data_IF_715818076141
#
_entry.id   IF_715818076141
#
_cell.length_a   1.000
_cell.length_b   1.000
_cell.length_c   1.000
_cell.angle_alpha   90.00
_cell.angle_beta   90.00
_cell.angle_gamma   90.00
#
_symmetry.space_group_name_H-M   'P 1'
#
loop_
_entity.id
_entity.type
_entity.pdbx_description
1 polymer ?
#
# COMPACT_ATOMS: atom_id res chain seq x y z
N UNK A 1 5.04 19.43 31.78
CA UNK A 1 5.91 18.45 31.45
C UNK A 1 6.03 18.83 29.66
N UNK A 2 6.85 19.68 29.37
CA UNK A 2 6.81 20.08 27.83
C UNK A 2 6.72 19.69 27.13
N UNK A 3 6.39 19.84 25.65
CA UNK A 3 5.58 19.04 24.10
C UNK A 3 6.98 18.32 24.14
N UNK A 4 7.15 17.18 24.27
CA UNK A 4 8.37 16.16 23.61
C UNK A 4 7.64 15.73 22.12
N UNK A 5 7.75 16.23 21.12
CA UNK A 5 7.16 15.49 20.29
C UNK A 5 7.22 14.34 19.68
N UNK A 6 6.38 13.20 19.79
CA UNK A 6 6.92 11.73 19.32
C UNK A 6 7.19 11.25 17.96
N UNK A 7 8.24 10.94 17.74
CA UNK A 7 8.10 10.25 15.93
C UNK A 7 7.88 8.81 16.17
N UNK A 8 6.77 8.19 15.33
CA UNK A 8 7.11 6.65 14.75
C UNK A 8 7.47 6.16 13.64
N UNK A 9 8.15 5.15 13.56
CA UNK A 9 8.16 4.62 11.98
C UNK A 9 6.87 4.52 11.24
N UNK A 10 5.71 4.29 12.02
CA UNK A 10 4.30 4.29 10.73
C UNK A 10 3.41 4.83 11.92
N UNK A 11 2.36 4.40 10.96
CA UNK A 11 1.07 5.16 11.75
C UNK A 11 0.28 3.81 12.79
N UNK A 12 0.30 3.24 12.46
CA UNK A 12 0.33 1.53 13.59
C UNK A 12 0.82 1.86 14.91
N UNK A 13 2.27 2.49 14.87
CA UNK A 13 2.91 2.35 16.23
C UNK A 13 2.10 3.99 16.52
N UNK A 14 2.15 5.14 15.99
CA UNK A 14 1.43 6.42 16.59
C UNK A 14 0.09 6.17 16.96
N UNK A 15 -0.41 5.35 16.26
CA UNK A 15 -2.17 5.17 17.18
C UNK A 15 -1.97 4.21 18.28
N UNK A 16 -1.34 3.42 18.52
CA UNK A 16 -1.50 2.06 19.93
C UNK A 16 -0.69 3.12 20.68
N UNK A 17 0.62 4.41 20.39
CA UNK A 17 0.57 4.82 21.26
C UNK A 17 -0.40 6.06 22.22
N UNK A 18 -1.31 6.78 20.93
CA UNK A 18 -2.01 7.40 21.17
C UNK A 18 -3.54 6.79 22.19
N UNK A 19 -3.59 5.63 21.96
CA UNK A 19 -4.72 4.87 22.58
C UNK A 19 -3.81 4.68 24.24
N UNK A 20 -2.87 3.87 24.26
CA UNK A 20 -2.27 3.75 25.61
C UNK A 20 -2.10 5.12 26.28
N UNK A 21 -2.05 6.43 25.64
CA UNK A 21 -2.14 7.17 26.25
C UNK A 21 -3.64 7.92 27.13
N UNK A 22 -4.42 7.45 25.85
CA UNK A 22 -5.53 8.04 25.66
C UNK A 22 -5.84 6.87 27.17
N UNK A 23 -5.74 5.84 27.53
CA UNK A 23 -5.95 4.69 28.62
C UNK A 23 -5.77 5.61 29.60
N UNK A 24 -4.39 5.54 29.64
CA UNK A 24 -3.52 6.04 31.25
C UNK A 24 -4.58 7.22 31.45
N UNK A 25 -4.90 8.36 30.70
CA UNK A 25 -5.37 9.58 31.20
C UNK A 25 -6.87 9.10 31.92
N UNK A 26 -7.69 8.15 31.28
CA UNK A 26 -8.68 7.77 31.76
C UNK A 26 -8.85 7.01 32.58
N UNK A 27 -7.50 5.87 33.17
CA UNK A 27 -7.44 5.69 34.18
C UNK A 27 -6.90 6.56 35.39
N UNK A 28 -6.35 7.42 35.44
CA UNK A 28 -6.02 8.70 35.86
C UNK A 28 -6.93 9.60 36.64
N UNK A 29 -8.87 9.48 36.19
CA UNK A 29 -10.12 9.98 36.31
C UNK A 29 -9.95 11.47 35.47
N UNK A 30 -9.09 11.58 34.43
CA UNK A 30 -9.51 12.63 33.50
C UNK A 30 -10.88 12.54 32.52
N UNK A 31 -11.35 13.58 32.11
CA UNK A 31 -12.65 13.96 31.68
C UNK A 31 -12.21 14.09 30.18
N UNK A 32 -11.47 15.17 30.34
CA UNK A 32 -10.40 15.63 28.52
C UNK A 32 -9.09 15.91 28.98
N UNK A 33 -8.04 16.10 28.09
CA UNK A 33 -6.56 15.99 27.70
C UNK A 33 -6.31 16.74 26.53
N UNK A 34 -5.02 17.00 26.73
CA UNK A 34 -4.50 17.66 25.24
C UNK A 34 -4.29 16.73 24.33
N UNK A 35 -4.68 16.70 22.79
CA UNK A 35 -4.28 15.25 22.28
C UNK A 35 -2.41 15.80 22.30
N UNK A 36 -1.73 14.01 22.82
CA UNK A 36 0.04 14.43 22.52
C UNK A 36 0.32 14.45 21.27
N UNK A 37 1.37 14.87 21.16
CA UNK A 37 2.05 15.52 20.03
C UNK A 37 2.64 14.03 19.14
N UNK A 38 2.19 12.42 18.84
CA UNK A 38 2.47 11.81 18.38
C UNK A 38 2.52 11.76 16.70
N UNK A 39 3.56 11.24 15.98
CA UNK A 39 3.79 11.58 14.52
C UNK A 39 3.81 10.62 14.20
N UNK A 40 3.42 9.94 12.74
CA UNK A 40 4.36 9.44 12.02
C UNK A 40 5.11 10.47 11.33
N UNK A 41 6.62 9.53 10.69
CA UNK A 41 7.46 10.32 10.92
C UNK A 41 7.55 11.03 9.58
N UNK A 42 7.03 10.59 8.55
CA UNK A 42 7.19 10.91 7.35
C UNK A 42 6.07 12.21 6.83
N UNK A 43 5.00 11.60 7.41
CA UNK A 43 3.95 12.27 7.57
C UNK A 43 4.05 13.92 8.25
N UNK A 44 4.72 13.69 9.35
CA UNK A 44 5.27 15.52 10.09
C UNK A 44 5.91 15.64 9.02
N UNK A 45 6.70 14.94 8.56
CA UNK A 45 7.94 15.81 7.50
C UNK A 45 6.87 16.94 6.10
N UNK A 46 6.11 15.74 5.78
CA UNK A 46 5.08 16.16 4.81
C UNK A 46 4.45 17.34 5.20
N UNK A 47 3.67 17.63 6.39
CA UNK A 47 2.91 18.49 7.43
C UNK A 47 3.74 19.84 7.49
N UNK A 48 5.24 20.09 8.03
CA UNK A 48 6.18 20.91 8.15
C UNK A 48 6.65 21.46 6.30
N UNK A 49 6.25 20.72 5.61
CA UNK A 49 6.99 20.89 4.38
C UNK A 49 5.90 21.75 3.70
N UNK A 50 4.27 21.64 3.74
CA UNK A 50 3.16 22.52 3.63
C UNK A 50 3.08 24.15 4.10
N UNK A 51 3.88 23.90 5.09
CA UNK A 51 3.93 25.24 6.21
C UNK A 51 4.86 26.09 5.03
N UNK A 52 5.50 25.47 4.29
CA UNK A 52 6.64 26.49 4.16
C UNK A 52 5.85 27.09 2.68
N UNK A 53 4.90 27.32 2.44
CA UNK A 53 3.99 27.31 1.19
C UNK A 53 4.80 27.61 0.19
N UNK A 54 5.28 26.29 -0.44
CA UNK A 54 6.42 26.63 -1.79
C UNK A 54 5.12 26.53 -2.74
N UNK A 55 6.03 26.80 -3.93
CA UNK A 55 5.19 26.80 -5.28
C UNK A 55 5.63 25.62 -5.76
N UNK A 56 5.96 25.11 -5.36
CA UNK A 56 6.68 23.40 -5.36
C UNK A 56 5.35 22.27 -4.84
N UNK A 57 5.27 21.27 -5.81
CA UNK A 57 4.60 19.86 -5.36
C UNK A 57 5.03 18.78 -5.38
N UNK A 58 4.25 18.36 -4.20
CA UNK A 58 4.79 16.98 -3.93
C UNK A 58 4.46 15.81 -4.63
N UNK A 59 5.38 14.96 -5.44
CA UNK A 59 4.71 13.79 -6.21
C UNK A 59 4.45 12.77 -5.40
N UNK A 60 3.04 12.23 -5.14
CA UNK A 60 2.73 10.81 -5.26
C UNK A 60 3.73 9.55 -5.36
N UNK A 61 3.95 8.81 -4.96
CA UNK A 61 4.76 7.61 -5.57
C UNK A 61 4.78 6.67 -6.81
N UNK A 62 2.89 6.96 -7.17
CA UNK A 62 2.50 6.40 -8.38
C UNK A 62 2.75 7.45 -9.65
N UNK A 63 3.04 8.45 -9.59
CA UNK A 63 3.15 9.79 -10.13
C UNK A 63 5.09 9.74 -10.80
N UNK A 64 6.05 9.19 -9.07
CA UNK A 64 7.17 8.83 -9.18
C UNK A 64 7.41 8.12 -10.42
N UNK A 65 6.57 7.16 -10.15
CA UNK A 65 7.14 6.30 -10.72
C UNK A 65 6.82 5.93 -12.59
N UNK A 66 5.65 7.40 -12.41
CA UNK A 66 5.29 7.10 -13.90
C UNK A 66 6.57 8.17 -15.00
N UNK A 67 6.71 9.08 -14.11
CA UNK A 67 8.12 9.73 -14.62
C UNK A 67 9.14 8.69 -14.85
N UNK A 68 9.72 8.37 -14.25
CA UNK A 68 10.41 7.12 -14.14
C UNK A 68 10.42 5.98 -15.45
N UNK A 69 9.21 5.84 -15.60
CA UNK A 69 8.54 4.70 -16.54
C UNK A 69 8.82 5.92 -17.87
N UNK A 70 8.37 7.04 -18.46
CA UNK A 70 8.78 8.18 -19.13
C UNK A 70 10.05 7.91 -19.39
N UNK A 71 10.93 8.35 -18.37
CA UNK A 71 12.08 8.64 -18.59
C UNK A 71 12.88 7.56 -19.76
N UNK A 72 12.48 6.13 -18.66
CA UNK A 72 13.52 4.72 -19.59
C UNK A 72 12.28 4.62 -20.95
N UNK A 73 11.43 4.98 -21.05
CA UNK A 73 10.95 4.86 -22.39
C UNK A 73 11.41 5.73 -23.30
N UNK A 74 11.57 7.44 -23.17
CA UNK A 74 12.25 8.15 -24.18
C UNK A 74 14.24 7.55 -23.80
N UNK A 75 14.52 7.12 -23.28
CA UNK A 75 15.69 6.56 -23.17
C UNK A 75 16.45 6.35 -24.27
N UNK A 76 17.10 6.56 -25.25
CA UNK A 76 17.77 5.95 -26.25
C UNK A 76 18.61 4.93 -25.68
N UNK A 77 18.08 3.77 -26.13
CA UNK A 77 18.92 2.34 -25.78
C UNK A 77 20.28 2.34 -26.30
N UNK A 78 21.29 1.83 -25.58
CA UNK A 78 22.88 2.19 -26.46
C UNK A 78 23.14 2.27 -27.93
N UNK A 79 24.03 3.30 -28.20
CA UNK A 79 24.69 2.99 -29.12
C UNK A 79 24.56 1.60 -30.11
N UNK A 80 23.87 1.65 -31.05
CA UNK A 80 23.43 0.66 -32.22
C UNK A 80 24.79 0.42 -32.56
N UNK A 81 25.14 -1.13 -32.00
CA UNK A 81 26.42 -1.30 -32.56
C UNK A 81 25.49 -2.65 -34.05
N UNK A 82 26.22 -2.09 -35.22
CA UNK A 82 26.10 -2.80 -36.20
C UNK A 82 26.74 -4.10 -36.08
N UNK A 83 26.45 -5.09 -35.65
CA UNK A 83 27.22 -6.46 -36.33
C UNK A 83 26.32 -6.64 -37.11
N UNK A 84 27.19 -7.22 -38.15
CA UNK A 84 26.80 -7.30 -39.60
C UNK A 84 25.96 -8.30 -39.61
N UNK A 85 24.80 -8.65 -38.72
CA UNK A 85 23.83 -9.97 -39.12
C UNK A 85 22.40 -9.17 -38.18
N UNK A 86 22.23 -8.11 -38.07
CA UNK A 86 21.25 -7.27 -37.79
C UNK A 86 21.12 -6.70 -36.35
N UNK A 87 20.22 -5.73 -36.45
CA UNK A 87 19.93 -4.87 -35.57
C UNK A 87 19.64 -5.64 -33.83
N UNK A 88 21.02 -5.35 -33.16
CA UNK A 88 20.03 -6.32 -31.79
C UNK A 88 20.35 -4.51 -30.46
N UNK A 89 18.88 -4.67 -31.09
CA UNK A 89 18.60 -3.77 -29.64
C UNK A 89 19.31 -4.29 -28.40
N UNK A 90 20.09 -4.20 -27.37
CA UNK A 90 20.61 -4.44 -26.33
C UNK A 90 20.18 -4.50 -24.97
N UNK A 91 19.05 -3.40 -25.14
CA UNK A 91 18.39 -3.27 -23.76
C UNK A 91 16.54 -3.35 -24.39
N UNK A 92 15.92 -3.78 -25.16
CA UNK A 92 14.68 -4.40 -25.11
C UNK A 92 14.15 -4.82 -23.36
N UNK A 93 14.18 -3.93 -22.53
CA UNK A 93 13.75 -4.03 -20.94
C UNK A 93 11.87 -4.59 -21.06
N UNK A 94 12.00 -6.08 -21.25
CA UNK A 94 10.73 -7.20 -21.17
C UNK A 94 9.23 -5.83 -20.49
N UNK A 95 9.93 -5.05 -19.36
CA UNK A 95 8.90 -4.50 -18.17
C UNK A 95 9.61 -3.14 -17.59
N UNK A 96 9.61 -2.25 -18.58
CA UNK A 96 9.64 -1.44 -18.24
C UNK A 96 9.25 -0.37 -16.87
N UNK A 97 8.03 -0.80 -16.47
CA UNK A 97 7.30 -0.58 -15.10
C UNK A 97 7.99 -0.85 -13.93
N UNK A 98 8.49 -2.11 -14.08
CA UNK A 98 9.24 -3.00 -13.25
C UNK A 98 10.88 -2.32 -12.91
N UNK A 99 11.33 -1.94 -14.17
CA UNK A 99 12.44 -0.85 -13.73
C UNK A 99 12.58 0.58 -13.30
N UNK A 100 11.09 0.92 -13.74
CA UNK A 100 10.74 2.33 -13.22
C UNK A 100 11.18 2.70 -11.64
N UNK A 101 10.30 0.84 -11.43
CA UNK A 101 10.12 0.72 -9.92
C UNK A 101 11.81 0.17 -9.29
N UNK A 102 12.48 0.00 -10.04
CA UNK A 102 13.87 -0.37 -9.32
C UNK A 102 14.52 0.56 -9.59
N UNK A 103 14.62 1.91 -10.08
CA UNK A 103 15.31 3.07 -10.90
C UNK A 103 14.85 3.71 -9.69
N UNK A 104 13.32 3.77 -9.42
CA UNK A 104 13.17 4.98 -8.16
C UNK A 104 13.01 4.28 -6.21
N UNK A 105 13.83 3.06 -6.39
CA UNK A 105 14.00 2.55 -5.51
C UNK A 105 15.57 2.67 -5.40
N UNK A 106 16.43 2.64 -6.48
CA UNK A 106 17.83 2.95 -6.00
C UNK A 106 18.33 4.24 -5.89
N UNK A 107 17.39 5.69 -6.38
CA UNK A 107 17.19 6.66 -6.39
C UNK A 107 17.05 7.56 -4.78
N UNK A 108 15.77 7.26 -4.30
CA UNK A 108 15.70 6.83 -3.16
C UNK A 108 16.86 6.51 -1.96
N UNK A 109 17.46 5.36 -2.08
CA UNK A 109 18.30 4.95 -1.32
C UNK A 109 19.94 5.69 -1.45
N UNK A 110 20.02 5.98 -2.81
CA UNK A 110 21.03 7.54 -3.08
C UNK A 110 20.50 8.47 -1.64
N UNK A 111 19.59 9.17 -2.41
CA UNK A 111 19.56 10.26 -1.47
C UNK A 111 19.38 9.63 -0.05
N UNK A 112 18.78 8.75 0.80
CA UNK A 112 18.09 8.19 1.94
C UNK A 112 19.92 7.96 2.33
N UNK A 113 21.08 7.64 1.74
CA UNK A 113 22.14 7.30 2.38
C UNK A 113 23.15 8.24 1.89
N UNK A 114 22.46 9.62 1.74
CA UNK A 114 23.45 10.54 1.10
C UNK A 114 24.86 10.48 0.20
N UNK A 115 24.47 8.96 -0.82
CA UNK A 115 25.66 8.96 -1.76
C UNK A 115 26.12 10.00 -2.62
N UNK A 116 27.09 10.66 -2.74
CA UNK A 116 27.99 11.75 -3.51
C UNK A 116 28.47 10.51 -4.63
N UNK A 117 27.49 10.71 -5.83
CA UNK A 117 28.38 10.31 -7.39
C UNK A 117 28.89 11.29 -7.97
N UNK A 118 30.37 11.44 -7.51
CA UNK A 118 31.13 12.75 -8.17
C UNK A 118 31.42 12.87 -9.47
N UNK A 119 32.31 11.61 -9.42
CA UNK A 119 32.52 10.95 -11.04
C UNK A 119 31.89 9.60 -11.12
N UNK A 120 31.67 9.04 -12.41
CA UNK A 120 31.20 7.91 -13.00
C UNK A 120 32.42 6.73 -12.72
N UNK A 121 33.64 7.40 -13.44
CA UNK A 121 34.81 6.68 -13.45
C UNK A 121 35.31 6.18 -11.69
N UNK A 122 35.33 6.97 -10.97
CA UNK A 122 35.76 6.31 -9.27
C UNK A 122 34.78 5.34 -9.21
N UNK A 123 33.91 4.36 -9.83
CA UNK A 123 33.37 3.21 -9.57
C UNK A 123 33.43 2.02 -10.59
N UNK A 124 33.49 0.90 -10.52
CA UNK A 124 33.25 0.24 -11.45
C UNK A 124 32.07 -0.31 -11.66
N UNK A 125 31.47 0.87 -12.81
CA UNK A 125 30.22 0.90 -12.90
C UNK A 125 30.07 0.04 -14.41
N UNK A 126 28.70 -1.24 -14.08
CA UNK A 126 28.53 -1.82 -15.08
C UNK A 126 28.12 -0.54 -15.79
N UNK A 127 27.58 -1.59 -17.20
CA UNK A 127 26.77 -0.31 -18.47
C UNK A 127 25.40 -0.23 -17.66
N UNK A 128 24.33 -0.99 -16.89
CA UNK A 128 23.41 -1.08 -16.21
C UNK A 128 23.32 0.59 -15.23
N UNK A 129 24.61 0.72 -14.36
CA UNK A 129 24.81 1.40 -13.48
C UNK A 129 24.87 3.13 -14.16
N UNK A 130 25.57 3.06 -15.53
CA UNK A 130 25.96 4.55 -16.11
C UNK A 130 24.31 5.28 -16.74
N UNK A 131 24.07 3.85 -16.86
CA UNK A 131 22.27 4.26 -17.90
C UNK A 131 21.44 4.46 -16.86
N UNK A 132 21.72 4.07 -15.38
CA UNK A 132 20.58 4.82 -14.68
C UNK A 132 21.25 5.70 -13.48
N UNK A 133 22.45 6.45 -14.19
CA UNK A 133 22.80 7.53 -13.54
C UNK A 133 22.39 8.57 -14.65
N UNK A 134 22.36 8.53 -15.84
CA UNK A 134 21.62 9.45 -16.81
C UNK A 134 20.34 9.35 -16.51
N UNK A 135 19.73 8.28 -15.83
CA UNK A 135 18.24 8.39 -16.07
C UNK A 135 17.75 9.23 -14.75
N UNK A 136 18.36 9.13 -13.71
CA UNK A 136 18.74 10.41 -12.36
C UNK A 136 18.89 11.32 -12.81
N UNK A 137 19.68 11.98 -13.96
CA UNK A 137 19.57 13.32 -13.81
C UNK A 137 18.50 13.68 -14.80
N UNK A 138 17.96 12.72 -15.83
CA UNK A 138 16.76 13.53 -16.65
C UNK A 138 15.47 13.45 -15.34
N UNK A 139 15.43 12.87 -14.51
CA UNK A 139 14.77 12.82 -13.00
C UNK A 139 14.85 13.91 -12.39
N UNK A 140 16.27 14.36 -12.17
CA UNK A 140 16.60 15.75 -11.61
C UNK A 140 16.00 16.80 -12.10
N UNK A 141 16.31 17.39 -13.82
CA UNK A 141 15.66 17.96 -14.59
C UNK A 141 14.42 18.05 -14.53
N UNK A 142 13.41 17.01 -14.48
CA UNK A 142 12.01 16.96 -14.74
C UNK A 142 11.83 17.72 -13.75
N UNK A 143 11.99 17.27 -11.84
CA UNK A 143 11.69 17.92 -10.87
C UNK A 143 11.87 18.89 -10.99
N UNK A 144 12.75 19.66 -11.26
CA UNK A 144 13.43 21.00 -11.53
C UNK A 144 12.72 21.73 -12.11
N UNK A 145 12.39 21.32 -13.57
CA UNK A 145 11.49 21.85 -14.68
C UNK A 145 10.14 22.27 -14.33
N UNK A 146 9.67 21.11 -13.83
CA UNK A 146 8.08 21.39 -13.28
C UNK A 146 7.66 21.67 -11.89
N UNK A 147 9.17 22.46 -10.84
CA UNK A 147 8.60 22.29 -9.61
C UNK A 147 7.99 21.42 -8.73
N UNK A 148 8.52 20.32 -8.95
CA UNK A 148 8.17 19.16 -8.34
C UNK A 148 9.38 18.77 -7.44
N UNK A 149 8.95 18.15 -6.32
CA UNK A 149 9.61 17.53 -5.08
C UNK A 149 9.53 15.58 -5.03
N UNK A 150 10.63 15.11 -4.82
CA UNK A 150 10.23 13.78 -4.53
C UNK A 150 9.77 13.64 -3.10
N UNK A 151 9.06 12.76 -2.50
CA UNK A 151 8.92 12.65 -0.78
C UNK A 151 10.49 11.78 -0.20
N UNK A 152 11.60 11.40 -1.14
CA UNK A 152 12.40 11.65 -0.09
C UNK A 152 13.41 12.39 0.07
N UNK A 153 13.06 13.76 -1.02
CA UNK A 153 14.12 15.13 -0.64
C UNK A 153 13.08 15.81 0.61
N UNK A 154 11.66 14.91 1.52
CA UNK A 154 11.47 16.21 2.22
C UNK A 154 12.03 16.66 3.50
N UNK A 155 12.95 15.44 4.36
CA UNK A 155 13.51 15.67 4.98
C UNK A 155 14.87 16.52 5.24
N UNK A 156 15.11 16.69 3.95
CA UNK A 156 16.26 17.91 3.85
C UNK A 156 15.23 19.40 3.36
N UNK A 157 14.43 19.61 2.61
CA UNK A 157 13.56 20.61 2.67
C UNK A 157 13.45 21.25 3.79
N UNK A 158 12.47 20.30 4.55
CA UNK A 158 12.19 20.87 6.26
C UNK A 158 13.56 20.91 6.99
N UNK A 159 14.68 20.88 7.18
CA UNK A 159 15.93 21.10 7.32
C UNK A 159 16.42 22.38 6.19
N UNK A 160 16.14 22.63 5.29
CA UNK A 160 16.69 23.88 5.04
C UNK A 160 15.58 25.17 5.44
N UNK A 161 13.79 24.69 5.29
CA UNK A 161 13.12 25.69 6.14
C UNK A 161 13.35 26.02 7.74
N UNK A 162 14.10 25.23 8.63
CA UNK A 162 14.36 25.27 10.11
C UNK A 162 15.76 25.93 9.78
N UNK A 163 16.85 25.95 8.93
CA UNK A 163 18.10 26.74 8.75
C UNK A 163 17.08 28.23 8.52
N UNK A 164 16.36 28.58 7.44
CA UNK A 164 15.72 29.51 7.37
C UNK A 164 14.67 29.79 8.52
N UNK A 165 14.50 29.73 9.67
CA UNK A 165 13.64 30.36 10.36
C UNK A 165 12.35 30.35 10.00
N UNK A 166 12.11 29.55 9.21
CA UNK A 166 10.15 29.50 8.10
C UNK A 166 9.39 28.60 9.23
N UNK A 167 10.69 27.18 9.52
CA UNK A 167 9.75 26.09 10.68
C UNK A 167 10.34 26.07 11.69
N UNK A 168 9.25 26.15 12.80
CA UNK A 168 10.40 26.23 14.35
C UNK A 168 11.01 24.97 14.25
N UNK A 169 11.78 24.64 15.32
CA UNK A 169 13.19 23.72 15.76
C UNK A 169 12.25 23.86 17.00
N UNK A 170 11.71 21.94 17.06
CA UNK A 170 11.20 21.71 18.12
C UNK A 170 12.08 21.33 19.68
N UNK A 171 11.93 22.05 20.65
CA UNK A 171 12.65 21.82 21.57
C UNK A 171 12.81 19.93 22.46
N UNK A 172 12.51 19.33 22.24
CA UNK A 172 12.64 17.92 22.57
C UNK A 172 11.88 17.22 21.60
N UNK A 173 12.07 16.11 21.37
CA UNK A 173 11.94 14.75 20.20
C UNK A 173 12.35 13.51 20.69
N UNK A 174 11.08 12.38 21.08
CA UNK A 174 11.09 10.98 20.95
C UNK A 174 11.32 10.25 19.62
N UNK A 175 12.59 9.40 19.38
CA UNK A 175 11.81 8.40 18.46
C UNK A 175 11.76 7.29 19.08
N UNK A 176 10.49 6.85 18.21
CA UNK A 176 9.85 4.76 18.59
C UNK A 176 10.04 4.06 17.71
N UNK A 177 10.15 3.00 17.85
CA UNK A 177 10.08 1.69 16.73
C UNK A 177 11.30 1.74 15.71
N UNK A 178 12.15 2.94 15.67
CA UNK A 178 13.64 2.44 14.74
C UNK A 178 14.13 1.53 14.91
N UNK A 179 14.95 0.75 14.38
CA UNK A 179 15.44 -0.13 13.54
C UNK A 179 16.79 0.34 13.36
N UNK A 180 16.57 0.99 12.68
CA UNK A 180 17.59 1.68 11.63
C UNK A 180 17.79 3.19 11.23
N UNK A 181 18.23 4.13 11.68
CA UNK A 181 18.67 5.52 11.13
C UNK A 181 19.52 5.72 9.79
N UNK A 182 18.68 5.95 8.93
CA UNK A 182 19.34 6.61 7.86
C UNK A 182 20.26 7.60 7.81
N UNK A 183 21.00 7.77 7.03
CA UNK A 183 22.38 8.55 7.08
C UNK A 183 21.63 10.40 7.05
N UNK A 184 20.39 10.49 5.87
CA UNK A 184 19.74 11.18 5.89
C UNK A 184 18.70 11.86 7.22
N UNK A 185 18.37 10.92 7.96
CA UNK A 185 17.84 11.20 8.98
C UNK A 185 18.64 11.34 10.08
N UNK A 186 20.00 11.05 10.43
CA UNK A 186 21.33 11.49 11.35
C UNK A 186 21.66 12.50 11.21
N UNK A 187 21.59 13.06 9.62
CA UNK A 187 22.07 14.37 9.37
C UNK A 187 21.07 15.53 9.91
N UNK A 188 19.76 15.14 10.16
CA UNK A 188 18.94 16.03 10.88
C UNK A 188 18.46 15.63 12.06
N UNK A 189 18.82 14.74 12.77
CA UNK A 189 19.45 14.34 14.02
C UNK A 189 20.28 15.86 14.81
N UNK A 190 21.58 15.06 13.93
CA UNK A 190 22.73 15.95 14.25
C UNK A 190 22.33 17.29 14.23
N UNK A 191 21.33 18.05 12.98
CA UNK A 191 21.45 19.47 13.15
C UNK A 191 20.46 19.47 14.11
N UNK A 192 19.44 19.24 14.57
CA UNK A 192 18.26 19.60 15.59
C UNK A 192 19.57 19.39 16.92
N UNK A 193 20.58 18.53 17.32
CA UNK A 193 21.28 18.50 18.47
C UNK A 193 22.61 19.50 18.31
N UNK A 194 22.69 20.09 17.52
CA UNK A 194 23.27 21.65 17.37
C UNK A 194 22.32 23.01 17.49
N UNK A 195 21.34 22.85 17.60
CA UNK A 195 20.41 23.61 18.14
C UNK A 195 19.52 23.18 19.11
N UNK A 196 20.59 22.76 19.94
CA UNK A 196 20.35 22.73 21.47
C UNK A 196 18.44 21.75 21.80
N UNK A 197 18.11 20.97 20.86
CA UNK A 197 17.41 20.31 20.86
C UNK A 197 17.55 19.02 21.51
N UNK A 198 16.36 18.59 22.82
CA UNK A 198 16.82 17.65 23.11
C UNK A 198 16.43 16.01 22.13
N UNK A 199 17.18 15.21 22.42
CA UNK A 199 17.16 14.01 21.60
C UNK A 199 17.13 12.37 22.62
N UNK A 200 15.45 12.19 22.57
CA UNK A 200 15.81 10.98 23.31
C UNK A 200 15.40 9.53 22.49
N UNK A 201 16.13 8.13 22.36
CA UNK A 201 15.62 7.18 21.93
C UNK A 201 15.45 5.99 22.90
N UNK A 202 14.44 5.21 22.94
CA UNK A 202 13.81 3.96 23.80
C UNK A 202 15.20 2.90 23.76
N UNK A 203 15.59 3.16 21.99
CA UNK A 203 16.51 1.92 21.93
C UNK A 203 17.61 2.60 20.59
N UNK A 204 18.86 2.62 21.20
CA UNK A 204 19.81 3.20 20.45
C UNK A 204 19.89 2.23 19.38
N UNK A 205 19.35 3.06 18.15
CA UNK A 205 19.22 1.94 16.61
C UNK A 205 21.03 1.47 16.25
N UNK A 206 21.87 2.30 17.17
CA UNK A 206 23.41 2.28 16.68
C UNK A 206 23.37 0.99 17.62
N UNK A 207 23.34 0.86 18.68
CA UNK A 207 23.86 -0.10 19.76
C UNK A 207 23.62 -1.33 18.76
N UNK A 208 24.48 -1.82 18.04
CA UNK A 208 24.38 -2.91 17.48
C UNK A 208 24.55 -4.19 18.72
N UNK A 209 23.26 -5.34 18.25
CA UNK A 209 22.69 -6.37 19.54
C UNK A 209 23.85 -7.21 19.67
N UNK A 210 25.20 -7.13 19.53
CA UNK A 210 26.52 -7.19 20.26
C UNK A 210 26.58 -7.02 21.64
N UNK A 211 25.74 -6.52 22.60
CA UNK A 211 25.23 -6.87 23.58
C UNK A 211 24.13 -7.84 24.07
N UNK A 212 23.47 -8.48 23.48
CA UNK A 212 23.05 -9.75 24.13
C UNK A 212 23.83 -10.56 24.70
N UNK A 213 23.97 -9.61 26.01
CA UNK A 213 24.33 -10.71 27.40
C UNK A 213 23.87 -11.89 27.38
N UNK A 214 24.76 -12.93 26.71
CA UNK A 214 24.27 -14.51 27.06
C UNK A 214 23.44 -14.88 28.27
N UNK A 215 24.23 -14.00 29.22
CA UNK A 215 24.06 -14.41 30.90
C UNK A 215 22.69 -13.62 30.94
N UNK A 216 21.67 -12.89 29.94
CA UNK A 216 20.55 -12.35 30.13
C UNK A 216 19.41 -13.54 29.88
N UNK A 217 19.71 -14.13 28.87
CA UNK A 217 18.86 -16.01 28.24
C UNK A 217 18.61 -16.84 29.21
N UNK A 218 19.88 -16.72 30.80
CA UNK A 218 19.89 -18.04 31.15
C UNK A 218 18.42 -18.57 31.96
N UNK A 219 17.10 -17.38 32.48
CA UNK A 219 16.12 -18.19 33.00
C UNK A 219 14.93 -18.21 31.91
N UNK A 220 15.39 -17.90 30.92
CA UNK A 220 14.00 -18.05 29.38
C UNK A 220 13.49 -19.63 28.92
N UNK A 221 12.18 -19.75 29.63
CA UNK A 221 11.52 -21.12 28.72
C UNK A 221 11.46 -21.27 27.20
N UNK A 222 12.68 -21.27 26.62
CA UNK A 222 13.01 -21.34 24.83
C UNK A 222 12.38 -22.58 24.76
N UNK A 223 11.50 -23.06 24.11
CA UNK A 223 11.12 -24.81 23.34
C UNK A 223 11.18 -23.84 21.28
N UNK A 224 12.01 -25.11 21.07
CA UNK A 224 11.86 -25.43 20.05
C UNK A 224 11.25 -26.43 19.30
N UNK A 225 10.34 -26.24 18.24
CA UNK A 225 9.31 -27.40 18.12
C UNK A 225 9.55 -27.74 16.25
N UNK A 226 9.46 -29.18 15.40
CA UNK A 226 9.36 -28.90 14.62
C UNK A 226 8.16 -29.48 13.57
N UNK A 227 7.49 -28.69 12.73
CA UNK A 227 6.38 -29.53 12.12
C UNK A 227 6.29 -29.94 10.75
N UNK A 228 5.73 -30.70 10.18
CA UNK A 228 5.51 -30.65 8.96
C UNK A 228 4.88 -30.02 7.99
N UNK A 229 4.63 -29.10 8.16
CA UNK A 229 4.16 -28.36 6.78
C UNK A 229 3.38 -27.01 7.71
N UNK A 230 3.15 -25.83 7.04
CA UNK A 230 2.94 -24.61 7.18
C UNK A 230 1.32 -25.26 8.23
N UNK A 231 0.51 -25.63 7.82
CA UNK A 231 -1.31 -25.94 8.18
C UNK A 231 -0.15 -26.48 9.51
N UNK A 232 0.32 -27.82 9.72
CA UNK A 232 0.52 -27.85 10.92
C UNK A 232 1.32 -27.38 11.96
N UNK A 233 1.92 -26.69 11.57
CA UNK A 233 2.71 -25.59 12.23
C UNK A 233 1.49 -24.47 12.85
N UNK A 234 0.42 -23.92 11.89
CA UNK A 234 -0.69 -23.03 12.11
C UNK A 234 -1.66 -23.62 13.07
N UNK A 235 -1.84 -25.01 12.87
CA UNK A 235 -2.76 -25.73 14.06
C UNK A 235 -2.16 -25.45 15.44
N UNK A 236 -0.73 -26.26 15.49
CA UNK A 236 -0.26 -26.55 16.68
C UNK A 236 0.01 -25.20 17.56
N UNK A 237 0.17 -24.08 16.79
CA UNK A 237 0.71 -22.58 17.27
C UNK A 237 -0.50 -22.56 17.66
N UNK A 238 -2.07 -22.07 16.67
CA UNK A 238 -3.32 -21.72 17.75
C UNK A 238 -3.90 -22.78 18.74
N UNK A 239 -3.46 -24.29 18.74
CA UNK A 239 -3.39 -24.94 19.81
C UNK A 239 -3.23 -24.19 20.91
N UNK A 240 -1.76 -23.95 20.48
CA UNK A 240 -0.99 -23.30 22.11
C UNK A 240 -1.35 -22.10 22.60
N UNK A 241 -1.49 -21.31 22.05
CA UNK A 241 -2.33 -19.72 22.16
C UNK A 241 -3.22 -20.21 23.20
N UNK A 242 -4.25 -21.24 22.58
CA UNK A 242 -5.63 -21.72 23.13
C UNK A 242 -5.29 -22.41 24.49
N UNK A 243 -4.35 -22.81 25.01
CA UNK A 243 -3.62 -23.83 25.93
C UNK A 243 -2.77 -22.69 27.06
N UNK A 244 -2.49 -21.45 26.66
CA UNK A 244 -1.91 -20.68 27.57
C UNK A 244 -2.71 -19.18 27.89
N UNK A 245 -3.73 -19.02 27.11
CA UNK A 245 -4.82 -18.02 26.98
C UNK A 245 -5.46 -18.15 27.57
N UNK A 246 -5.86 -16.84 29.07
CA UNK A 246 -6.13 -17.09 30.14
C UNK A 246 -7.70 -15.49 30.37
N UNK A 247 -7.46 -15.22 29.43
CA UNK A 247 -7.89 -13.67 29.41
C UNK A 247 -7.13 -12.39 29.17
N UNK A 248 -6.25 -12.17 30.26
CA UNK A 248 -5.36 -11.22 30.69
C UNK A 248 -3.78 -10.96 30.05
N UNK A 249 -3.85 -12.17 29.00
CA UNK A 249 -2.25 -11.74 28.55
C UNK A 249 -2.34 -12.26 26.94
N UNK A 250 -1.17 -10.78 26.52
CA UNK A 250 -0.75 -10.91 25.29
C UNK A 250 0.58 -11.56 24.88
N UNK A 251 -0.07 -11.81 23.85
CA UNK A 251 0.78 -12.87 23.05
C UNK A 251 0.68 -12.59 21.68
N UNK A 252 2.12 -12.63 21.26
CA UNK A 252 2.94 -11.86 20.04
C UNK A 252 3.03 -12.97 19.61
N UNK A 253 2.46 -13.08 18.17
CA UNK A 253 3.08 -13.87 17.15
C UNK A 253 3.50 -13.75 15.85
N UNK A 254 4.59 -13.81 15.71
CA UNK A 254 5.96 -13.12 14.96
C UNK A 254 5.87 -14.24 13.36
N UNK A 255 5.57 -13.67 12.49
CA UNK A 255 5.87 -14.52 10.96
C UNK A 255 6.64 -13.75 9.77
N UNK A 256 7.76 -14.18 9.74
CA UNK A 256 8.61 -13.64 8.62
C UNK A 256 7.02 -13.65 6.93
N UNK A 257 6.66 -14.38 6.95
CA UNK A 257 5.56 -14.78 5.39
C UNK A 257 4.64 -14.72 5.62
N UNK A 258 3.88 -14.00 6.15
CA UNK A 258 2.55 -13.71 6.61
C UNK A 258 1.52 -13.78 5.80
N UNK A 259 1.75 -13.32 4.44
CA UNK A 259 0.91 -13.41 3.01
C UNK A 259 0.68 -15.39 2.97
N UNK A 260 1.89 -15.94 3.36
CA UNK A 260 1.75 -17.58 3.03
C UNK A 260 0.63 -18.35 4.31
N UNK A 261 0.92 -17.67 5.31
CA UNK A 261 0.33 -18.52 6.35
C UNK A 261 -0.93 -17.23 6.89
N UNK A 262 -1.28 -16.18 6.61
CA UNK A 262 -2.58 -15.52 6.98
C UNK A 262 -3.76 -16.53 7.00
N UNK A 263 -4.08 -17.04 6.02
CA UNK A 263 -5.11 -17.64 5.47
C UNK A 263 -5.57 -18.29 6.36
N UNK A 264 -4.22 -19.52 6.98
CA UNK A 264 -4.32 -21.01 7.77
C UNK A 264 -4.58 -20.22 8.92
N UNK A 265 -3.43 -19.10 9.42
CA UNK A 265 -3.47 -18.85 11.07
C UNK A 265 -5.11 -18.42 11.42
N UNK A 266 -5.23 -17.18 10.35
CA UNK A 266 -6.80 -17.16 10.75
C UNK A 266 -7.95 -17.65 11.27
N UNK A 267 -7.87 -19.10 10.07
CA UNK A 267 -8.62 -19.96 10.17
C UNK A 267 -8.21 -20.74 11.73
N UNK A 268 -7.32 -20.88 11.94
CA UNK A 268 -7.05 -22.11 13.01
C UNK A 268 -7.08 -21.50 14.38
N UNK A 269 -6.96 -19.97 14.78
CA UNK A 269 -7.31 -19.04 15.65
C UNK A 269 -8.96 -18.90 16.11
N UNK A 270 -9.48 -18.28 14.95
CA UNK A 270 -10.92 -18.55 15.17
C UNK A 270 -11.22 -19.71 15.39
N UNK A 271 -10.89 -21.16 15.02
CA UNK A 271 -11.61 -22.19 14.92
C UNK A 271 -11.35 -22.71 16.51
N UNK A 272 -10.00 -21.64 17.07
CA UNK A 272 -9.54 -22.43 18.40
C UNK A 272 -10.07 -21.24 19.77
N UNK A 273 -9.87 -20.03 19.44
CA UNK A 273 -10.14 -18.91 20.57
C UNK A 273 -11.79 -18.49 20.14
N UNK A 274 -12.59 -18.43 19.06
CA UNK A 274 -13.92 -18.25 19.48
C UNK A 274 -14.51 -18.85 18.38
N UNK A 275 -14.92 -20.10 18.83
CA UNK A 275 -15.65 -21.24 18.06
C UNK A 275 -16.91 -20.76 17.08
N UNK A 276 -17.64 -20.08 18.61
CA UNK A 276 -18.99 -19.16 17.95
C UNK A 276 -18.99 -18.22 16.44
N UNK A 277 -17.58 -16.85 16.32
CA UNK A 277 -17.68 -16.95 15.32
C UNK A 277 -17.73 -17.66 13.73
N UNK A 278 -17.84 -18.65 13.75
CA UNK A 278 -18.46 -19.21 12.45
C UNK A 278 -19.81 -19.26 12.44
N UNK A 279 -20.57 -19.08 13.43
CA UNK A 279 -22.05 -18.39 12.89
C UNK A 279 -22.08 -17.58 12.30
N UNK A 280 -23.04 -17.69 11.16
CA UNK A 280 -23.10 -16.06 10.13
C UNK A 280 -24.43 -15.24 10.98
N UNK A 281 -25.14 -15.69 11.99
CA UNK A 281 -25.88 -14.73 12.65
C UNK A 281 -25.52 -13.87 13.59
N UNK A 282 -24.28 -13.91 13.70
CA UNK A 282 -23.70 -12.43 14.77
C UNK A 282 -22.27 -12.41 14.31
N UNK A 283 -22.24 -11.26 13.66
CA UNK A 283 -20.66 -10.53 13.47
C UNK A 283 -19.87 -9.91 14.93
N UNK A 284 -19.20 -11.04 15.67
CA UNK A 284 -18.64 -10.51 16.92
C UNK A 284 -17.14 -9.82 16.39
N UNK A 285 -16.08 -9.05 17.14
CA UNK A 285 -14.82 -9.24 17.12
C UNK A 285 -14.25 -10.08 17.51
N UNK A 286 -13.45 -11.12 16.98
CA UNK A 286 -12.25 -11.58 17.37
C UNK A 286 -11.11 -11.22 18.15
N UNK A 287 -10.85 -12.23 19.31
CA UNK A 287 -10.14 -11.81 20.27
C UNK A 287 -8.25 -11.42 20.06
N UNK A 288 -8.43 -11.22 18.39
CA UNK A 288 -7.28 -11.21 18.05
C UNK A 288 -7.31 -10.52 16.74
N UNK A 289 -5.74 -9.80 16.32
CA UNK A 289 -5.28 -8.51 15.65
C UNK A 289 -4.63 -9.73 15.00
N UNK A 290 -4.61 -9.49 13.48
CA UNK A 290 -3.40 -10.08 12.67
C UNK A 290 -3.02 -8.49 11.93
N UNK A 291 -1.58 -8.38 11.89
CA UNK A 291 -0.76 -7.01 10.97
C UNK A 291 -1.38 -6.98 10.17
N UNK A 292 -1.36 -6.23 9.61
CA UNK A 292 -1.48 -5.90 7.90
C UNK A 292 -3.13 -5.87 7.49
N UNK A 293 -3.74 -5.50 6.74
CA UNK A 293 -4.92 -5.62 5.94
C UNK A 293 -4.59 -6.83 4.93
N UNK A 294 -6.07 -7.40 4.28
CA UNK A 294 -6.59 -7.86 2.68
C UNK A 294 -5.90 -7.24 2.25
N UNK A 295 -4.98 -6.95 0.88
CA UNK A 295 -5.21 -5.60 -0.23
C UNK A 295 -6.33 -5.73 -0.68
N UNK A 296 -6.88 -4.49 -0.69
CA UNK A 296 -7.89 -3.90 -1.05
C UNK A 296 -8.85 -4.86 -2.16
N UNK A 297 -8.10 -4.86 -2.95
CA UNK A 297 -8.42 -5.41 -5.10
C UNK A 297 -8.46 -7.00 -4.68
N UNK A 298 -8.74 -7.75 -3.10
CA UNK A 298 -9.14 -8.81 -3.03
C UNK A 298 -10.19 -9.23 -2.72
N UNK A 299 -10.70 -7.84 -1.83
CA UNK A 299 -12.55 -7.73 -1.13
C UNK A 299 -12.89 -7.76 -1.92
N UNK A 300 -14.05 -8.22 -2.29
CA UNK A 300 -15.12 -8.69 -3.44
C UNK A 300 -16.02 -7.65 -3.99
N UNK A 301 -16.26 -6.74 -2.84
CA UNK A 301 -16.32 -5.14 -3.29
C UNK A 301 -15.73 -4.24 -4.41
N UNK A 302 -14.48 -4.51 -3.90
CA UNK A 302 -13.44 -3.87 -5.07
C UNK A 302 -12.75 -4.37 -6.00
N UNK A 303 -12.83 -5.94 -5.84
CA UNK A 303 -12.62 -6.95 -6.64
C UNK A 303 -13.74 -6.70 -8.02
N UNK A 304 -14.59 -6.83 -7.79
CA UNK A 304 -15.97 -6.53 -8.95
C UNK A 304 -15.99 -4.93 -9.69
N UNK A 305 -15.80 -4.04 -9.05
CA UNK A 305 -15.34 -3.16 -9.66
C UNK A 305 -14.52 -2.97 -10.64
N UNK A 306 -13.44 -3.68 -10.43
CA UNK A 306 -12.04 -3.81 -10.96
C UNK A 306 -12.11 -4.56 -12.01
N UNK A 307 -12.52 -5.34 -12.03
CA UNK A 307 -13.24 -6.42 -13.34
C UNK A 307 -14.06 -5.61 -14.15
N UNK A 308 -15.52 -5.11 -13.94
CA UNK A 308 -15.78 -3.94 -14.28
C UNK A 308 -15.20 -3.23 -15.20
N UNK A 309 -14.48 -2.55 -14.70
CA UNK A 309 -13.73 -1.51 -15.33
C UNK A 309 -12.35 -1.99 -16.10
N UNK A 310 -12.07 -3.06 -16.16
CA UNK A 310 -11.02 -3.74 -16.56
C UNK A 310 -11.44 -4.18 -18.09
N UNK A 311 -13.04 -4.33 -18.65
CA UNK A 311 -13.69 -5.15 -19.06
C UNK A 311 -13.21 -4.73 -20.47
N UNK A 312 -12.76 -5.19 -21.66
CA UNK A 312 -12.06 -5.76 -23.22
C UNK A 312 -13.34 -6.25 -23.77
N UNK A 313 -12.90 -5.71 -25.28
CA UNK A 313 -14.16 -5.78 -26.11
C UNK A 313 -14.81 -6.92 -26.14
N UNK A 314 -14.27 -8.25 -26.15
CA UNK A 314 -14.32 -9.83 -25.63
C UNK A 314 -13.84 -10.08 -24.68
N UNK A 315 -15.08 -10.75 -23.68
CA UNK A 315 -15.07 -11.12 -21.76
C UNK A 315 -15.33 -12.51 -21.92
N UNK A 316 -14.50 -13.30 -21.17
CA UNK A 316 -15.07 -14.33 -21.06
C UNK A 316 -16.25 -14.80 -20.35
N UNK A 317 -16.96 -16.12 -20.92
CA UNK A 317 -18.55 -15.91 -20.14
C UNK A 317 -18.37 -16.23 -18.88
N UNK A 318 -17.65 -17.04 -18.18
CA UNK A 318 -17.45 -17.07 -16.71
C UNK A 318 -17.32 -15.40 -16.12
N UNK A 319 -16.65 -14.74 -16.61
CA UNK A 319 -16.25 -13.30 -15.56
C UNK A 319 -17.59 -12.58 -16.45
N UNK A 320 -18.03 -12.46 -17.35
CA UNK A 320 -19.66 -12.18 -17.84
C UNK A 320 -20.95 -12.18 -16.19
N UNK A 321 -20.81 -13.56 -16.59
CA UNK A 321 -21.63 -14.07 -15.59
C UNK A 321 -21.38 -13.84 -14.21
N UNK A 322 -20.59 -13.93 -13.65
CA UNK A 322 -19.64 -13.41 -12.47
C UNK A 322 -20.31 -11.60 -11.97
N UNK A 323 -19.61 -10.70 -13.10
CA UNK A 323 -19.96 -9.55 -12.98
C UNK A 323 -21.51 -9.00 -12.58
N UNK A 324 -22.61 -9.82 -13.57
CA UNK A 324 -24.20 -10.00 -13.29
C UNK A 324 -24.68 -10.10 -12.27
N UNK A 325 -23.99 -11.57 -11.67
CA UNK A 325 -24.29 -12.05 -10.68
C UNK A 325 -23.88 -11.81 -9.21
N UNK A 326 -22.65 -10.67 -9.44
CA UNK A 326 -22.30 -9.84 -7.85
C UNK A 326 -23.05 -9.60 -7.51
N UNK A 327 -22.98 -9.64 -6.16
CA UNK A 327 -23.93 -9.24 -4.70
C UNK A 327 -23.82 -7.88 -4.86
N UNK A 328 -22.92 -7.39 -5.23
CA UNK A 328 -21.90 -5.86 -4.89
C UNK A 328 -22.63 -4.71 -5.84
N UNK A 329 -23.34 -5.27 -6.92
CA UNK A 329 -23.99 -4.60 -8.09
C UNK A 329 -25.76 -4.88 -8.04
N UNK A 330 -26.37 -4.09 -8.76
CA UNK A 330 -27.76 -3.99 -8.60
C UNK A 330 -28.11 -5.28 -9.25
N UNK A 331 -27.66 -5.59 -10.54
CA UNK A 331 -28.06 -6.53 -11.43
C UNK A 331 -27.93 -8.12 -10.37
N UNK A 332 -26.79 -8.24 -9.34
CA UNK A 332 -26.94 -9.23 -8.33
C UNK A 332 -27.88 -9.11 -7.81
N UNK A 333 -28.60 -8.16 -7.09
CA UNK A 333 -29.22 -8.28 -6.05
C UNK A 333 -31.02 -8.07 -6.85
N UNK A 334 -30.94 -8.09 -8.18
CA UNK A 334 -32.56 -8.54 -8.53
C UNK A 334 -33.05 -9.79 -8.63
N UNK A 335 -34.31 -9.62 -9.14
CA UNK A 335 -34.37 -11.04 -9.33
C UNK A 335 -34.13 -12.43 -9.48
N UNK A 336 -34.12 -13.29 -9.25
CA UNK A 336 -33.38 -14.76 -9.31
C UNK A 336 -33.27 -15.49 -10.84
N UNK A 337 -35.03 -15.07 -11.38
CA UNK A 337 -35.18 -15.35 -11.88
C UNK A 337 -34.95 -15.23 -13.16
N UNK A 338 -34.42 -13.75 -13.30
CA UNK A 338 -34.50 -12.94 -14.49
C UNK A 338 -32.92 -13.47 -14.19
N UNK A 339 -32.15 -13.59 -13.43
CA UNK A 339 -30.06 -14.25 -13.88
C UNK A 339 -30.28 -15.07 -14.43
N UNK A 340 -30.87 -16.15 -13.66
CA UNK A 340 -30.65 -17.76 -14.44
C UNK A 340 -31.64 -17.46 -15.94
N UNK A 341 -32.77 -16.71 -15.94
CA UNK A 341 -32.88 -17.19 -17.50
C UNK A 341 -31.55 -16.46 -18.38
N UNK A 342 -30.71 -15.35 -18.12
CA UNK A 342 -29.70 -14.98 -18.57
C UNK A 342 -28.79 -15.72 -18.59
N UNK A 343 -28.35 -16.63 -17.99
CA UNK A 343 -27.31 -17.41 -17.54
C UNK A 343 -27.85 -18.26 -18.65
N UNK A 344 -28.92 -18.94 -18.33
CA UNK A 344 -29.44 -20.25 -19.57
C UNK A 344 -29.01 -19.85 -21.05
N UNK A 345 -29.41 -18.06 -21.42
CA UNK A 345 -29.37 -17.79 -22.89
C UNK A 345 -28.24 -17.97 -23.03
N UNK A 346 -27.00 -17.08 -22.19
CA UNK A 346 -25.79 -16.95 -22.65
C UNK A 346 -25.12 -18.56 -22.75
N UNK A 347 -25.24 -19.33 -22.12
CA UNK A 347 -24.93 -20.64 -22.16
C UNK A 347 -25.48 -21.77 -23.35
N UNK A 348 -26.84 -21.46 -23.78
CA UNK A 348 -27.08 -22.08 -24.86
C UNK A 348 -26.45 -21.49 -26.51
N UNK A 349 -26.39 -20.47 -26.48
CA UNK A 349 -25.40 -19.81 -26.98
C UNK A 349 -24.18 -20.67 -27.40
N UNK A 350 -22.95 -21.43 -26.23
CA UNK A 350 -22.45 -22.08 -26.41
C UNK A 350 -20.66 -21.26 -26.68
N UNK A 351 -20.94 -19.95 -26.40
CA UNK A 351 -19.87 -19.51 -26.63
C UNK A 351 -18.32 -19.33 -25.39
N UNK A 352 -17.41 -19.79 -25.35
CA UNK A 352 -16.20 -19.39 -24.27
C UNK A 352 -16.06 -17.91 -23.97
N UNK A 353 -16.47 -17.36 -24.96
CA UNK A 353 -16.15 -15.48 -25.34
C UNK A 353 -17.55 -14.22 -25.31
N UNK A 354 -17.69 -14.09 -24.74
CA UNK A 354 -19.15 -13.16 -24.71
C UNK A 354 -18.75 -12.04 -25.50
N UNK A 355 -18.86 -11.79 -26.93
CA UNK A 355 -18.82 -10.31 -27.54
C UNK A 355 -20.68 -9.26 -26.46
N UNK A 356 -19.84 -8.47 -25.91
CA UNK A 356 -20.78 -7.23 -25.47
C UNK A 356 -21.71 -6.66 -26.67
N UNK A 357 -21.78 -7.15 -27.90
CA UNK A 357 -22.67 -5.98 -28.71
C UNK A 357 -23.37 -7.26 -29.51
N UNK A 358 -23.11 -8.45 -29.53
CA UNK A 358 -23.99 -9.38 -29.69
C UNK A 358 -24.64 -10.28 -28.48
N UNK A 359 -24.62 -10.22 -27.24
CA UNK A 359 -24.81 -10.42 -26.22
C UNK A 359 -26.30 -9.51 -25.44
N UNK A 360 -26.18 -7.73 -26.14
CA UNK A 360 -27.00 -7.19 -26.40
C UNK A 360 -28.02 -7.34 -27.11
N UNK A 361 -27.70 -8.35 -28.12
CA UNK A 361 -28.99 -8.83 -29.14
C UNK A 361 -29.77 -9.87 -28.23
N UNK A 362 -29.28 -10.47 -27.33
CA UNK A 362 -30.33 -11.41 -26.43
C UNK A 362 -31.11 -10.89 -25.46
N UNK A 363 -31.46 -9.33 -25.41
CA UNK A 363 -32.22 -8.88 -24.78
C UNK A 363 -33.57 -8.67 -25.78
N UNK A 364 -34.79 -8.89 -24.69
CA UNK A 364 -36.23 -9.05 -25.26
C UNK A 364 -36.41 -8.04 -24.81
N UNK A 365 -37.88 -7.33 -24.98
CA UNK A 365 -38.78 -6.01 -24.19
C UNK A 365 -39.07 -6.38 -22.91
N UNK A 366 -39.35 -7.92 -22.84
CA UNK A 366 -39.34 -8.54 -21.10
C UNK A 366 -38.23 -8.31 -20.58
N UNK A 367 -36.94 -8.46 -20.70
CA UNK A 367 -35.66 -8.96 -20.44
C UNK A 367 -35.45 -7.65 -19.49
N UNK A 368 -34.73 -8.42 -18.32
CA UNK A 368 -34.42 -7.35 -17.16
C UNK A 368 -33.44 -6.09 -17.69
N UNK A 369 -34.52 -5.05 -16.96
CA UNK A 369 -33.71 -3.89 -17.00
C UNK A 369 -32.10 -3.63 -16.51
N UNK A 370 -32.30 -4.16 -15.73
CA UNK A 370 -30.73 -3.91 -14.94
C UNK A 370 -29.98 -4.91 -15.35
N UNK A 371 -29.57 -6.23 -15.95
CA UNK A 371 -29.16 -6.75 -16.67
C UNK A 371 -28.77 -6.56 -17.70
N UNK A 372 -29.54 -5.76 -18.49
CA UNK A 372 -29.62 -4.74 -19.84
C UNK A 372 -28.39 -4.01 -19.09
N UNK A 373 -28.75 -2.77 -18.55
CA UNK A 373 -27.96 -1.62 -18.26
C UNK A 373 -26.51 -1.96 -18.17
N UNK A 374 -26.59 -3.43 -16.92
CA UNK A 374 -24.81 -3.74 -17.45
C UNK A 374 -24.09 -3.71 -18.38
N UNK A 375 -24.87 -4.99 -19.35
CA UNK A 375 -24.47 -4.54 -20.41
C UNK A 375 -23.89 -3.87 -21.39
N UNK A 376 -25.01 -2.16 -21.29
CA UNK A 376 -24.90 -1.37 -22.19
C UNK A 376 -24.27 -0.14 -21.35
N UNK A 377 -23.60 -0.55 -19.66
CA UNK A 377 -22.19 0.35 -19.42
C UNK A 377 -21.04 -0.52 -19.72
N UNK A 378 -20.89 -1.93 -19.98
CA UNK A 378 -19.95 -2.60 -20.50
C UNK A 378 -18.86 -1.68 -22.19
N UNK A 379 -20.40 -2.40 -22.40
CA UNK A 379 -20.21 -1.32 -24.18
C UNK A 379 -19.69 -0.19 -24.07
N UNK A 380 -20.45 0.81 -23.35
CA UNK A 380 -19.46 1.78 -23.17
C UNK A 380 -18.31 2.17 -22.79
N UNK A 381 -17.94 1.66 -21.60
CA UNK A 381 -16.43 1.17 -21.63
C UNK A 381 -15.36 1.29 -23.00
N UNK A 382 -15.84 -0.40 -23.17
CA UNK A 382 -15.39 -1.07 -24.45
C UNK A 382 -15.12 0.22 -25.69
N UNK A 383 -15.94 1.35 -25.62
CA UNK A 383 -16.31 2.01 -26.94
C UNK A 383 -15.55 3.35 -26.61
N UNK A 384 -15.06 3.90 -25.63
CA UNK A 384 -14.39 4.92 -24.46
C UNK A 384 -13.13 4.94 -24.89
N UNK A 385 -12.54 5.72 -26.26
CA UNK A 385 -10.73 5.61 -26.68
C UNK A 385 -10.50 6.42 -26.28
N UNK A 386 -10.96 7.49 -25.47
CA UNK A 386 -10.67 8.73 -25.29
C UNK A 386 -9.21 9.06 -24.90
N UNK A 387 -8.30 9.74 -25.12
CA UNK A 387 -7.26 10.00 -24.12
C UNK A 387 -7.36 10.87 -23.21
N UNK A 388 -7.75 11.03 -22.09
CA UNK A 388 -8.35 12.09 -21.18
C UNK A 388 -7.08 11.80 -19.93
N UNK A 389 -7.27 12.92 -19.05
CA UNK A 389 -6.71 12.99 -17.72
C UNK A 389 -7.07 12.21 -16.67
N UNK A 390 -6.29 11.44 -15.63
CA UNK A 390 -6.81 10.77 -14.65
C UNK A 390 -8.10 11.33 -14.40
N UNK A 391 -8.20 12.64 -13.89
CA UNK A 391 -9.12 12.96 -13.08
C UNK A 391 -10.62 12.91 -14.07
N UNK A 392 -10.44 12.65 -15.29
CA UNK A 392 -12.05 12.34 -16.15
C UNK A 392 -12.46 10.93 -16.44
N UNK A 393 -11.20 10.08 -15.76
CA UNK A 393 -11.07 8.58 -15.59
C UNK A 393 -12.16 8.65 -14.26
N UNK A 394 -11.40 9.31 -13.46
CA UNK A 394 -12.03 8.73 -12.10
C UNK A 394 -13.65 9.18 -12.44
N UNK A 395 -13.95 10.18 -12.75
CA UNK A 395 -15.08 10.86 -12.71
C UNK A 395 -16.35 10.15 -13.81
N UNK A 396 -15.28 9.89 -14.73
CA UNK A 396 -16.35 8.24 -15.53
C UNK A 396 -17.02 7.18 -15.28
N UNK A 397 -15.42 6.37 -14.53
CA UNK A 397 -15.55 5.07 -13.59
C UNK A 397 -16.38 5.79 -12.43
N UNK A 398 -16.09 6.34 -11.55
CA UNK A 398 -17.01 6.79 -10.12
C UNK A 398 -18.66 6.91 -10.85
N UNK A 399 -18.95 7.34 -11.70
CA UNK A 399 -20.12 7.84 -12.11
C UNK A 399 -20.68 6.19 -13.12
N UNK A 400 -20.24 6.03 -13.64
CA UNK A 400 -20.66 4.54 -13.93
C UNK A 400 -20.77 3.30 -13.23
N UNK A 401 -19.85 3.05 -11.92
CA UNK A 401 -20.27 2.04 -10.90
C UNK A 401 -21.55 2.51 -9.94
N UNK A 402 -21.54 3.63 -10.12
CA UNK A 402 -22.74 4.70 -9.64
C UNK A 402 -24.19 3.56 -10.27
N UNK A 403 -23.79 4.06 -11.03
CA UNK A 403 -24.98 3.83 -12.45
C UNK A 403 -25.01 2.03 -12.36
N UNK A 404 -24.17 1.83 -11.84
CA UNK A 404 -24.82 -0.27 -11.62
C UNK A 404 -24.84 -0.11 -10.52
N UNK A 405 -24.85 0.85 -9.38
CA UNK A 405 -25.52 0.42 -7.94
C UNK A 405 -24.41 0.05 -7.56
N UNK A 406 -23.10 -0.24 -7.53
CA UNK A 406 -21.70 -0.41 -6.86
C UNK A 406 -22.12 0.71 -5.51
N UNK A 407 -22.46 -0.24 -4.64
CA UNK A 407 -22.72 0.35 -2.88
C UNK A 407 -23.35 1.79 -3.07
N UNK A 408 -24.81 1.34 -3.12
CA UNK A 408 -25.49 2.55 -2.38
C UNK A 408 -26.81 2.29 -1.78
N UNK A 409 -26.83 1.70 -0.48
CA UNK A 409 -27.94 1.72 0.24
C UNK A 409 -27.43 3.10 1.35
N UNK A 410 -28.51 3.57 0.98
CA UNK A 410 -28.52 5.15 2.37
C UNK A 410 -29.31 4.63 3.19
N UNK A 411 -28.82 3.52 3.72
CA UNK A 411 -29.55 2.80 5.08
C UNK A 411 -28.53 2.11 6.21
N UNK A 412 -27.57 3.68 6.41
CA UNK A 412 -26.66 3.56 7.56
C UNK A 412 -25.73 4.29 7.68
N UNK A 413 -26.27 5.59 7.92
CA UNK A 413 -25.05 6.27 8.35
C UNK A 413 -25.45 5.70 10.06
N UNK A 414 -24.00 5.39 10.82
CA UNK A 414 -23.49 5.50 11.86
C UNK A 414 -22.07 4.94 11.68
#
# INVERSE_FOLDING_TARGET
>A
MGDTLIFTVNHRLARYLFCNHSEQQIKAGKKAWETPPIHEIKSWFKSQWLLLNSDRFLLSETQSIKIWESIIKNSPESPQQTNGQGIINQWNLLNKYSAAKRASEAYRLIKEYQIRIQNLSDYPLSEENELFIKWAEKYDEFLEQNKAIDSVSLIDEVCKGMKNKKILIPESIELKGFEEITPQLQKWLAFLNSQNSQITSILDPNDNLSSLNIDTLSDKNIKIYSFKDLKDESKKCANWVRSIFKGDQNIGIVVPELEKYRRTLHKELCSNLDPQSISPLETRDVPFEISLGTPLFKEGMIHTALEIISVQGNLPVDKLLHIVNSPHIKSGRSNEDDRNEFETRVLKEGFLTANLKQTKKLFTEESSSEIKKVIDLLIDITSNNESQPPSLWAKFFSTLLKNLGWIFDSEKSF
#
